data_IF_014915726820
#
_entry.id   IF_014915726820
#
_cell.length_a   1.000
_cell.length_b   1.000
_cell.length_c   1.000
_cell.angle_alpha   90.00
_cell.angle_beta   90.00
_cell.angle_gamma   90.00
#
_symmetry.space_group_name_H-M   'P 1'
#
loop_
_entity.id
_entity.type
_entity.pdbx_description
1 polymer ?
#
# COMPACT_ATOMS: atom_id res chain seq x y z
N UNK A 1 22.37 17.32 81.59
CA UNK A 1 21.86 17.00 80.37
C UNK A 1 22.37 16.42 79.36
N UNK A 2 22.25 15.28 78.89
CA UNK A 2 22.67 14.92 77.87
C UNK A 2 21.58 14.19 76.81
N UNK A 3 22.60 15.47 75.68
CA UNK A 3 21.73 14.97 74.65
C UNK A 3 21.60 14.09 73.76
N UNK A 4 20.95 12.99 73.20
CA UNK A 4 20.88 12.50 72.10
C UNK A 4 20.83 12.55 70.89
N UNK A 5 21.39 12.09 69.68
CA UNK A 5 21.57 12.81 68.70
C UNK A 5 21.21 11.57 67.86
N UNK A 6 19.92 11.54 67.35
CA UNK A 6 18.99 10.26 66.30
C UNK A 6 20.13 10.39 64.73
N UNK A 7 20.61 9.70 64.45
CA UNK A 7 20.78 9.65 63.03
C UNK A 7 19.84 8.70 62.00
N UNK A 8 19.40 8.71 61.46
CA UNK A 8 18.04 8.31 60.49
C UNK A 8 18.71 8.13 59.57
N UNK A 9 19.06 6.52 59.25
CA UNK A 9 19.84 5.83 58.31
C UNK A 9 17.83 5.77 56.85
N UNK A 10 19.09 6.90 55.80
CA UNK A 10 17.95 7.06 54.95
C UNK A 10 18.63 5.65 53.71
N UNK A 11 17.48 4.40 53.78
CA UNK A 11 18.22 3.54 52.40
C UNK A 11 17.65 3.74 51.92
N UNK A 12 18.50 3.78 50.54
CA UNK A 12 18.25 4.09 48.75
C UNK A 12 18.00 2.91 48.01
N UNK A 13 16.71 2.24 48.55
CA UNK A 13 16.20 1.19 47.27
C UNK A 13 16.35 1.64 45.89
N UNK A 14 17.26 1.11 45.44
CA UNK A 14 17.65 1.33 43.75
C UNK A 14 16.94 0.37 43.00
N UNK A 15 15.47 0.62 42.93
CA UNK A 15 14.97 -0.29 42.18
C UNK A 15 15.31 -0.86 40.12
N UNK A 16 15.83 -1.70 40.60
CA UNK A 16 16.67 -2.27 39.09
C UNK A 16 15.62 -2.74 37.94
N UNK A 17 14.50 -1.76 37.48
CA UNK A 17 13.74 -1.86 35.88
C UNK A 17 14.52 -2.65 35.37
N UNK A 18 14.34 -4.11 35.41
CA UNK A 18 14.40 -4.73 34.27
C UNK A 18 13.80 -4.69 33.30
N UNK A 19 13.80 -3.71 32.23
CA UNK A 19 13.42 -3.98 30.95
C UNK A 19 13.49 -5.71 30.03
N UNK A 20 12.20 -6.60 30.45
CA UNK A 20 12.35 -7.74 29.85
C UNK A 20 11.76 -7.06 28.18
N UNK A 21 12.99 -7.15 27.59
CA UNK A 21 12.68 -7.52 25.85
C UNK A 21 11.38 -8.39 25.63
N UNK A 22 10.57 -7.91 25.36
CA UNK A 22 9.40 -8.49 24.54
C UNK A 22 10.22 -9.10 23.60
N UNK A 23 10.26 -10.30 23.17
CA UNK A 23 10.44 -10.77 22.11
C UNK A 23 9.24 -10.90 21.12
N UNK A 24 9.51 -10.24 20.05
CA UNK A 24 8.39 -9.90 18.93
C UNK A 24 7.62 -11.77 18.57
N UNK A 25 6.27 -11.34 18.40
CA UNK A 25 5.69 -12.50 18.22
C UNK A 25 6.51 -13.39 17.24
N UNK A 26 6.70 -14.31 16.65
CA UNK A 26 7.31 -15.33 15.51
C UNK A 26 5.55 -14.90 14.71
N UNK A 27 6.13 -14.67 13.73
CA UNK A 27 4.78 -14.72 12.78
C UNK A 27 5.18 -16.38 11.79
N UNK A 28 4.06 -16.66 11.50
CA UNK A 28 3.13 -17.96 11.18
C UNK A 28 3.76 -18.05 9.91
N UNK A 29 5.35 -17.88 9.68
CA UNK A 29 5.66 -17.99 7.99
C UNK A 29 6.02 -19.36 7.62
N UNK A 30 5.84 -20.19 8.01
CA UNK A 30 5.33 -22.12 7.50
C UNK A 30 4.19 -22.36 7.41
N UNK A 31 3.20 -21.23 7.92
CA UNK A 31 1.84 -21.31 6.74
C UNK A 31 1.78 -20.56 5.40
N UNK A 32 2.85 -20.12 4.71
CA UNK A 32 2.86 -19.18 3.56
C UNK A 32 3.26 -19.98 2.32
N UNK A 33 2.32 -20.04 1.54
CA UNK A 33 2.35 -21.43 0.24
C UNK A 33 2.88 -20.38 -0.87
N UNK A 34 4.07 -20.96 -1.24
CA UNK A 34 4.50 -19.92 -2.77
C UNK A 34 4.86 -20.76 -3.81
N UNK A 35 4.54 -20.68 -4.80
CA UNK A 35 5.39 -21.36 -6.23
C UNK A 35 6.78 -22.21 -5.60
N UNK A 36 7.26 -23.37 -6.01
CA UNK A 36 8.55 -23.71 -6.26
C UNK A 36 9.71 -23.11 -6.44
N UNK A 37 10.81 -23.01 -5.29
CA UNK A 37 11.87 -21.86 -5.66
C UNK A 37 11.75 -20.32 -4.82
N UNK A 38 10.37 -20.82 -4.52
CA UNK A 38 10.48 -18.86 -3.51
C UNK A 38 10.46 -19.10 -2.38
N UNK A 39 11.01 -18.25 -1.43
CA UNK A 39 10.95 -18.38 -0.62
C UNK A 39 10.36 -17.51 0.38
N UNK A 40 10.11 -17.34 1.86
CA UNK A 40 9.79 -15.80 2.36
C UNK A 40 10.09 -15.66 3.62
N UNK A 41 10.91 -14.53 4.18
CA UNK A 41 11.49 -14.41 5.77
C UNK A 41 10.41 -12.89 5.47
N UNK A 42 10.72 -12.33 7.10
CA UNK A 42 10.41 -11.55 7.69
C UNK A 42 11.71 -10.38 7.56
N UNK A 43 11.41 -9.26 6.46
CA UNK A 43 12.63 -8.34 6.27
C UNK A 43 12.80 -6.73 7.52
N UNK A 44 11.12 -6.70 8.19
CA UNK A 44 11.22 -5.49 9.00
C UNK A 44 10.32 -6.05 9.82
N UNK A 45 10.02 -5.99 11.32
CA UNK A 45 8.73 -5.84 12.13
C UNK A 45 8.93 -4.58 12.89
N UNK A 46 7.91 -4.59 13.52
CA UNK A 46 6.89 -2.90 14.77
C UNK A 46 7.03 -2.11 13.65
N UNK A 47 6.54 -2.75 12.56
CA UNK A 47 6.19 -0.94 11.53
C UNK A 47 4.33 -1.16 11.74
N UNK A 48 3.80 -0.47 12.68
CA UNK A 48 2.13 -0.81 12.97
C UNK A 48 1.81 -0.12 11.89
N UNK A 49 0.54 -0.61 10.77
CA UNK A 49 0.23 -0.48 9.80
C UNK A 49 0.41 -0.26 8.99
N UNK A 50 1.75 -0.87 8.63
CA UNK A 50 2.67 -1.12 7.50
C UNK A 50 2.04 -0.77 5.99
N UNK A 51 1.87 0.04 5.11
CA UNK A 51 1.10 0.53 4.09
C UNK A 51 1.58 0.43 3.02
N UNK A 52 1.85 1.65 1.68
CA UNK A 52 3.06 2.08 0.72
C UNK A 52 4.17 1.60 0.97
N UNK A 53 5.04 1.10 0.27
CA UNK A 53 6.47 1.22 0.50
C UNK A 53 7.09 1.87 -0.73
N UNK A 54 8.18 2.84 -0.75
CA UNK A 54 9.31 3.76 -1.67
C UNK A 54 10.66 3.27 -1.55
N UNK A 55 11.46 2.89 -2.65
CA UNK A 55 12.88 3.22 -2.31
C UNK A 55 13.37 4.36 -2.49
N UNK A 56 14.41 4.95 -1.13
CA UNK A 56 15.13 6.11 -1.54
C UNK A 56 16.03 5.62 -2.26
N UNK A 57 17.23 6.47 -2.64
CA UNK A 57 18.71 6.47 -3.44
C UNK A 57 19.09 5.83 -2.79
N UNK A 58 19.44 6.05 -1.52
CA UNK A 58 20.37 5.24 -0.81
C UNK A 58 20.20 4.09 -0.39
N UNK A 59 19.16 3.31 -1.16
CA UNK A 59 18.50 2.07 -0.43
C UNK A 59 17.82 2.30 0.38
N UNK A 60 17.29 3.09 1.38
CA UNK A 60 16.61 3.25 2.71
C UNK A 60 15.36 2.70 1.76
N UNK A 61 14.81 2.00 2.98
CA UNK A 61 13.14 1.90 2.42
C UNK A 61 12.04 2.41 3.30
N UNK A 62 11.81 3.35 2.82
CA UNK A 62 10.15 4.42 3.37
C UNK A 62 8.68 3.21 3.21
N UNK A 63 7.97 3.59 4.40
CA UNK A 63 6.84 2.79 4.66
C UNK A 63 5.92 3.75 5.66
N UNK A 64 4.85 4.05 4.56
CA UNK A 64 3.75 4.86 5.02
C UNK A 64 2.89 4.02 5.76
N UNK A 65 2.00 4.31 6.91
CA UNK A 65 0.94 3.67 7.76
C UNK A 65 -0.62 3.91 7.46
N UNK A 66 -1.52 3.71 8.12
CA UNK A 66 -2.85 3.70 7.91
C UNK A 66 -2.99 4.41 8.95
N UNK A 67 -3.41 4.08 10.54
CA UNK A 67 -3.95 4.66 11.02
C UNK A 67 -3.28 4.88 12.64
N UNK A 68 -1.89 4.04 12.60
CA UNK A 68 -1.09 4.67 13.24
C UNK A 68 -0.19 6.29 13.26
N UNK A 69 -0.55 6.79 12.11
CA UNK A 69 -0.52 7.82 11.90
C UNK A 69 1.07 7.92 11.80
N UNK A 70 1.98 7.19 11.04
CA UNK A 70 3.41 6.93 11.44
C UNK A 70 3.82 6.86 9.88
N UNK A 71 5.16 7.28 9.52
CA UNK A 71 5.83 7.28 8.86
C UNK A 71 7.31 6.85 8.73
N UNK A 72 7.74 5.58 8.69
CA UNK A 72 8.97 4.76 9.15
C UNK A 72 10.05 4.94 7.58
N UNK A 73 11.46 4.88 8.39
CA UNK A 73 12.66 4.32 7.08
C UNK A 73 13.07 3.43 8.08
N UNK A 74 13.15 2.61 7.36
CA UNK A 74 14.47 1.14 7.23
C UNK A 74 15.21 1.11 6.39
N UNK A 75 16.47 1.05 7.55
CA UNK A 75 17.52 0.56 6.98
C UNK A 75 18.20 -0.63 7.05
N UNK A 76 18.38 -1.35 5.79
CA UNK A 76 18.56 -2.61 5.24
C UNK A 76 20.34 -3.25 6.12
N UNK A 77 20.19 -3.55 7.10
CA UNK A 77 21.35 -4.45 7.67
C UNK A 77 21.84 -5.86 7.15
N UNK A 78 21.43 -5.97 6.11
CA UNK A 78 21.20 -8.00 6.06
C UNK A 78 22.72 -8.30 5.52
N UNK A 79 23.84 -6.90 5.07
CA UNK A 79 24.97 -7.44 4.66
C UNK A 79 25.86 -7.58 6.11
N UNK A 80 25.51 -7.03 7.18
CA UNK A 80 25.87 -7.25 7.93
C UNK A 80 25.51 -8.20 9.45
N UNK A 81 24.72 -9.22 8.48
CA UNK A 81 23.84 -10.38 9.41
C UNK A 81 22.95 -9.21 10.52
N UNK A 82 22.89 -8.35 10.40
CA UNK A 82 22.15 -7.34 11.29
C UNK A 82 20.11 -7.29 11.40
N UNK A 83 19.61 -7.40 11.78
CA UNK A 83 17.99 -6.67 11.44
C UNK A 83 17.95 -5.54 10.81
N UNK A 84 16.98 -4.93 9.90
CA UNK A 84 16.82 -3.94 9.56
C UNK A 84 15.94 -3.00 10.77
N UNK A 85 17.06 -1.72 10.77
CA UNK A 85 16.80 -0.72 11.92
C UNK A 85 15.88 0.10 11.26
N UNK A 86 14.42 0.13 12.46
CA UNK A 86 13.38 0.89 11.84
C UNK A 86 13.30 2.30 12.71
N UNK A 87 13.20 3.07 11.80
CA UNK A 87 13.43 4.76 11.97
C UNK A 87 12.05 5.10 12.20
N UNK A 88 11.17 5.61 13.13
CA UNK A 88 10.18 6.64 13.15
C UNK A 88 9.98 8.12 12.51
N UNK A 89 10.37 8.33 11.00
CA UNK A 89 10.17 9.26 10.49
C UNK A 89 9.33 11.06 10.84
N UNK A 90 8.25 10.42 11.26
CA UNK A 90 7.05 11.39 11.14
C UNK A 90 5.47 10.46 12.02
N UNK A 91 5.51 11.29 12.52
CA UNK A 91 4.11 10.87 13.37
C UNK A 91 2.99 11.65 13.90
N UNK A 92 1.83 11.36 13.82
CA UNK A 92 0.63 12.30 14.58
C UNK A 92 -0.23 12.89 12.98
N UNK A 93 0.42 11.94 12.22
CA UNK A 93 -0.48 12.50 10.67
C UNK A 93 -1.59 11.34 10.05
N UNK A 94 -2.04 12.51 10.00
CA UNK A 94 -3.69 12.03 9.11
C UNK A 94 -3.98 10.45 7.81
N UNK A 95 -3.54 9.38 8.65
CA UNK A 95 -3.17 8.29 7.89
C UNK A 95 -3.11 8.65 6.53
N UNK A 96 -1.30 8.51 6.69
CA UNK A 96 -0.35 8.92 6.14
C UNK A 96 0.41 7.46 4.94
N UNK A 97 -0.62 6.76 4.24
CA UNK A 97 -0.55 5.65 3.78
C UNK A 97 0.13 5.93 2.45
N UNK A 98 0.04 6.94 1.58
CA UNK A 98 0.79 7.08 0.04
C UNK A 98 1.51 7.64 0.42
N UNK A 99 3.21 7.68 0.11
CA UNK A 99 4.32 7.75 0.01
C UNK A 99 5.00 7.70 -1.73
N UNK A 100 5.63 8.52 -1.76
CA UNK A 100 6.68 8.21 -3.20
C UNK A 100 7.90 8.74 -2.50
N UNK A 101 9.12 8.47 -3.26
CA UNK A 101 10.58 9.15 -2.87
C UNK A 101 11.04 9.37 -4.78
N UNK A 102 11.58 10.65 -4.51
CA UNK A 102 11.77 11.40 -6.30
C UNK A 102 13.05 12.64 -5.73
N UNK A 103 14.37 12.47 -6.35
CA UNK A 103 15.40 13.43 -6.43
C UNK A 103 15.50 13.96 -4.49
N UNK A 104 15.80 12.56 -3.53
CA UNK A 104 16.27 13.23 -2.95
C UNK A 104 15.27 13.35 -1.84
N UNK A 105 13.45 13.60 -1.96
CA UNK A 105 12.96 13.98 -1.06
C UNK A 105 11.64 13.09 -1.25
N UNK A 106 10.66 12.29 0.25
CA UNK A 106 9.90 11.99 0.33
C UNK A 106 8.75 12.31 0.32
N UNK A 107 7.78 12.43 -0.62
CA UNK A 107 6.29 12.36 -0.44
C UNK A 107 5.45 12.06 0.30
N UNK A 108 4.72 12.31 0.74
CA UNK A 108 3.84 11.85 2.30
C UNK A 108 2.60 12.09 1.89
N UNK A 109 1.03 11.50 1.44
CA UNK A 109 -0.05 11.24 1.20
C UNK A 109 -0.96 11.18 2.39
N UNK A 110 -1.47 12.67 2.89
CA UNK A 110 -2.63 12.28 3.89
C UNK A 110 -3.82 12.22 3.65
N UNK A 111 -5.05 11.84 4.39
CA UNK A 111 -6.14 12.21 3.49
C UNK A 111 -6.58 13.51 2.92
N UNK A 112 -6.04 14.92 3.34
CA UNK A 112 -6.68 15.92 2.66
C UNK A 112 -5.43 16.83 1.80
N UNK A 113 -4.19 16.42 1.98
CA UNK A 113 -2.83 17.08 1.27
C UNK A 113 -1.91 15.90 0.90
N UNK A 114 -0.78 16.24 0.51
CA UNK A 114 0.42 15.83 0.29
C UNK A 114 1.60 17.03 0.69
N UNK A 115 2.52 16.69 1.62
CA UNK A 115 3.57 17.20 2.57
C UNK A 115 4.65 16.49 1.54
N UNK A 116 5.82 17.00 1.83
CA UNK A 116 7.41 17.03 1.73
C UNK A 116 8.53 16.69 2.21
N UNK A 117 9.03 16.17 2.64
CA UNK A 117 10.45 15.62 3.52
C UNK A 117 11.81 15.88 2.10
N UNK A 118 12.00 17.14 2.42
CA UNK A 118 13.43 17.52 1.40
C UNK A 118 14.79 16.92 2.11
N UNK A 119 15.40 16.43 1.21
CA UNK A 119 16.81 15.73 1.61
C UNK A 119 16.50 14.53 2.93
N UNK A 120 15.93 13.57 3.07
CA UNK A 120 15.61 12.80 3.79
C UNK A 120 16.19 11.81 4.33
N UNK A 121 16.76 11.57 3.36
CA UNK A 121 18.05 10.41 3.76
C UNK A 121 19.49 10.23 4.54
N UNK A 122 19.69 11.42 4.52
CA UNK A 122 20.97 12.10 5.28
C UNK A 122 20.10 12.64 6.77
N UNK A 123 19.28 12.29 6.85
CA UNK A 123 18.15 12.96 8.26
C UNK A 123 17.35 12.08 9.08
N UNK A 124 17.13 10.45 8.47
CA UNK A 124 16.24 10.18 9.24
C UNK A 124 16.28 10.24 10.64
N UNK A 125 17.20 10.57 11.55
CA UNK A 125 17.01 10.50 13.17
C UNK A 125 16.69 12.03 13.15
N UNK A 126 16.56 12.81 12.55
CA UNK A 126 16.72 14.18 12.49
C UNK A 126 15.67 14.95 11.77
N UNK A 127 14.66 14.32 10.77
CA UNK A 127 13.87 14.82 9.97
C UNK A 127 13.30 15.86 10.14
N UNK A 128 13.54 16.94 8.88
CA UNK A 128 13.59 18.19 8.26
C UNK A 128 11.85 18.67 8.55
N UNK A 129 11.51 19.90 8.63
CA UNK A 129 9.99 20.09 8.87
C UNK A 129 9.68 19.90 7.24
N UNK A 130 8.19 18.97 7.31
CA UNK A 130 7.53 18.89 6.08
C UNK A 130 6.77 20.13 5.12
N UNK A 131 7.62 20.55 4.00
CA UNK A 131 6.37 21.66 2.94
C UNK A 131 4.99 20.82 2.50
N UNK A 132 4.13 21.89 2.82
CA UNK A 132 3.00 21.33 2.28
C UNK A 132 2.91 21.49 0.69
N UNK A 133 2.65 20.37 -0.22
CA UNK A 133 2.96 20.32 -1.52
C UNK A 133 1.83 20.48 -2.29
N UNK A 134 0.46 19.93 -1.75
CA UNK A 134 -0.77 20.51 -2.11
C UNK A 134 -1.51 19.80 -0.83
N UNK A 135 -2.40 20.97 -0.42
CA UNK A 135 -3.32 20.67 0.93
C UNK A 135 -5.27 20.91 0.13
N UNK A 136 -5.36 20.54 -0.96
CA UNK A 136 -6.65 21.01 -1.75
C UNK A 136 -7.27 19.68 -2.10
N UNK A 137 -7.05 18.69 -1.25
CA UNK A 137 -7.79 17.23 -1.36
C UNK A 137 -8.98 17.12 -0.50
N UNK A 138 -10.10 16.45 -1.22
CA UNK A 138 -11.52 16.17 -0.45
C UNK A 138 -10.94 15.60 1.35
N UNK A 139 -11.93 16.16 2.67
CA UNK A 139 -11.23 15.79 3.47
C UNK A 139 -11.86 14.34 4.60
N UNK A 140 -12.95 13.77 3.35
CA UNK A 140 -13.52 12.88 3.57
C UNK A 140 -12.55 11.45 4.20
N UNK A 141 -12.99 10.51 5.54
CA UNK A 141 -12.09 9.65 5.67
C UNK A 141 -12.63 8.17 5.16
N UNK A 142 -13.51 7.89 4.84
CA UNK A 142 -14.27 7.15 3.95
C UNK A 142 -13.48 6.81 2.05
N UNK A 143 -12.83 5.98 2.25
CA UNK A 143 -12.08 5.95 1.23
C UNK A 143 -11.03 7.39 0.84
N UNK A 144 -10.56 7.62 2.23
CA UNK A 144 -9.66 9.06 2.07
C UNK A 144 -8.48 8.89 2.13
N UNK A 145 -7.67 7.70 2.27
CA UNK A 145 -6.65 6.87 2.08
C UNK A 145 -5.62 6.83 0.77
N UNK A 146 -4.53 7.44 0.66
CA UNK A 146 -3.91 7.30 -0.61
C UNK A 146 -2.99 6.71 -0.97
N UNK A 147 -2.68 6.15 -2.16
CA UNK A 147 -1.82 5.57 -2.80
C UNK A 147 -1.03 6.77 -3.91
N UNK A 148 0.46 6.59 -3.80
CA UNK A 148 1.08 7.87 -4.62
C UNK A 148 2.00 7.56 -5.26
N UNK A 149 2.30 7.99 -6.73
CA UNK A 149 3.75 7.56 -6.95
C UNK A 149 4.34 8.69 -8.85
N UNK A 150 4.60 8.74 -8.78
CA UNK A 150 5.39 9.66 -9.95
C UNK A 150 5.30 8.68 -10.96
N UNK A 151 4.89 9.21 -12.45
CA UNK A 151 4.61 8.77 -13.27
C UNK A 151 5.57 8.97 -14.32
N UNK A 152 5.92 8.11 -15.97
CA UNK A 152 6.44 8.62 -16.61
C UNK A 152 6.72 10.06 -17.56
N UNK A 153 5.85 10.70 -16.86
CA UNK A 153 5.59 12.28 -17.27
C UNK A 153 6.48 13.22 -16.40
N UNK A 154 6.79 12.32 -15.44
CA UNK A 154 7.18 13.17 -14.34
C UNK A 154 6.10 13.80 -12.83
N UNK A 155 4.95 13.74 -13.42
CA UNK A 155 3.93 14.32 -12.59
C UNK A 155 3.56 13.13 -11.35
N UNK A 156 3.21 13.87 -10.06
CA UNK A 156 2.61 13.11 -9.15
C UNK A 156 1.16 12.76 -9.15
N UNK A 157 1.01 11.11 -9.08
CA UNK A 157 0.00 11.14 -8.82
C UNK A 157 -0.76 10.72 -8.09
N UNK A 158 -2.14 10.78 -7.67
CA UNK A 158 -2.70 10.95 -6.61
C UNK A 158 -4.55 10.27 -6.99
N UNK A 159 -5.07 9.33 -6.59
CA UNK A 159 -6.15 8.63 -6.42
C UNK A 159 -7.14 9.77 -5.20
N UNK A 160 -8.41 9.53 -5.68
CA UNK A 160 -9.31 10.17 -4.68
C UNK A 160 -10.30 9.13 -4.74
N UNK A 161 -10.83 8.62 -3.66
CA UNK A 161 -12.15 7.42 -3.73
C UNK A 161 -12.84 8.14 -3.26
N UNK A 162 -13.96 7.75 -3.89
CA UNK A 162 -15.25 8.13 -3.47
C UNK A 162 -15.98 7.96 -1.89
N UNK A 163 -16.73 9.11 -1.59
CA UNK A 163 -17.15 9.74 -0.11
C UNK A 163 -18.03 8.46 0.46
N UNK A 164 -18.10 7.57 -0.05
CA UNK A 164 -19.47 6.63 -0.01
C UNK A 164 -19.41 4.88 -0.80
N UNK A 165 -20.12 4.19 0.04
CA UNK A 165 -20.11 2.86 -0.97
C UNK A 165 -20.88 2.84 -2.18
N UNK A 166 -21.97 3.35 -2.02
CA UNK A 166 -22.39 3.67 -3.31
C UNK A 166 -22.91 4.87 -3.26
N UNK A 167 -22.74 5.97 -4.08
CA UNK A 167 -23.03 7.55 -4.65
C UNK A 167 -22.06 7.60 -5.80
N UNK A 168 -22.95 9.16 -6.34
CA UNK A 168 -22.63 9.98 -7.34
C UNK A 168 -21.64 10.63 -6.93
N UNK A 169 -20.54 10.67 -6.78
CA UNK A 169 -19.75 11.56 -6.11
C UNK A 169 -19.49 12.56 -6.75
N UNK A 170 -18.93 13.74 -6.28
CA UNK A 170 -18.51 15.27 -7.17
C UNK A 170 -17.45 15.17 -8.01
N UNK A 171 -16.80 16.31 -8.90
CA UNK A 171 -15.60 15.79 -9.72
C UNK A 171 -14.85 15.71 -9.03
N UNK A 172 -14.10 15.60 -7.67
CA UNK A 172 -12.82 15.69 -7.08
C UNK A 172 -12.75 14.17 -6.35
N UNK A 173 -14.02 13.52 -6.59
CA UNK A 173 -13.77 12.26 -5.95
C UNK A 173 -14.31 11.10 -7.21
N UNK A 174 -13.75 9.74 -6.81
CA UNK A 174 -14.00 8.33 -7.68
C UNK A 174 -12.65 8.84 -8.90
N UNK A 175 -11.79 9.51 -8.73
CA UNK A 175 -10.42 9.56 -9.81
C UNK A 175 -9.84 9.53 -9.70
N UNK A 176 -8.44 9.56 -10.45
CA UNK A 176 -6.88 9.21 -10.22
C UNK A 176 -6.81 11.06 -10.70
N UNK A 177 -6.36 11.75 -9.84
CA UNK A 177 -5.25 12.72 -10.52
C UNK A 177 -4.34 12.75 -10.59
N UNK A 178 -3.23 14.05 -11.61
CA UNK A 178 -2.05 13.75 -11.22
C UNK A 178 -1.44 15.21 -11.14
N UNK A 179 -0.29 15.58 -10.75
CA UNK A 179 0.00 17.39 -10.20
C UNK A 179 1.58 17.48 -10.92
N UNK A 180 2.04 18.57 -10.77
CA UNK A 180 3.50 18.79 -11.04
C UNK A 180 4.00 18.66 -9.24
N UNK A 181 5.30 18.29 -9.47
CA UNK A 181 5.93 18.17 -7.97
C UNK A 181 5.55 19.70 -6.73
N UNK A 182 5.74 20.62 -7.53
CA UNK A 182 5.39 21.61 -6.59
C UNK A 182 3.74 21.77 -6.02
N UNK A 183 3.02 20.58 -6.58
CA UNK A 183 1.57 20.88 -6.28
C UNK A 183 0.59 21.82 -7.17
N UNK A 184 0.86 22.39 -8.38
CA UNK A 184 0.95 22.73 -9.14
C UNK A 184 -0.31 22.26 -10.32
N UNK A 185 -0.96 22.83 -11.12
CA UNK A 185 -1.46 21.95 -12.33
C UNK A 185 -2.43 20.80 -12.03
N UNK A 186 -2.86 20.42 -11.21
CA UNK A 186 -3.82 19.28 -10.16
C UNK A 186 -4.71 19.25 -11.31
N UNK A 187 -5.07 17.85 -12.38
CA UNK A 187 -5.92 17.66 -13.09
C UNK A 187 -6.06 16.19 -12.71
N UNK A 188 -7.43 15.81 -13.56
CA UNK A 188 -8.37 14.49 -13.46
C UNK A 188 -7.18 13.63 -14.55
N UNK A 189 -6.33 12.72 -14.25
CA UNK A 189 -6.64 11.79 -15.61
C UNK A 189 -7.47 11.03 -15.61
N UNK A 190 -8.05 9.98 -15.02
CA UNK A 190 -9.11 8.97 -15.27
C UNK A 190 -10.34 9.59 -14.08
N UNK A 191 -11.51 8.84 -14.54
CA UNK A 191 -12.73 8.65 -13.40
C UNK A 191 -13.69 7.72 -13.58
N UNK A 192 -14.33 8.07 -12.88
CA UNK A 192 -15.36 6.36 -12.47
C UNK A 192 -14.83 5.31 -12.07
N UNK A 193 -14.12 5.66 -10.63
CA UNK A 193 -13.31 4.88 -10.26
C UNK A 193 -13.66 4.96 -8.72
N UNK A 194 -14.11 3.50 -7.70
CA UNK A 194 -14.53 3.72 -6.77
C UNK A 194 -13.68 3.93 -5.50
N UNK A 195 -12.58 3.06 -5.54
CA UNK A 195 -11.48 3.15 -4.55
C UNK A 195 -10.42 2.58 -4.72
N UNK A 196 -9.43 3.34 -5.67
CA UNK A 196 -8.32 2.88 -6.21
C UNK A 196 -7.15 3.36 -4.98
N UNK A 197 -6.16 2.31 -4.53
CA UNK A 197 -5.12 2.29 -3.73
C UNK A 197 -3.92 1.77 -4.21
N UNK A 198 -4.05 1.85 -5.62
CA UNK A 198 -2.56 0.81 -6.11
C UNK A 198 -2.64 1.04 -7.68
N UNK A 199 -1.80 1.40 -8.47
CA UNK A 199 -1.50 1.56 -9.51
C UNK A 199 0.40 1.79 -9.67
N UNK A 200 0.28 1.17 -11.34
CA UNK A 200 1.58 1.01 -11.31
C UNK A 200 1.90 1.40 -13.51
N UNK A 201 2.61 1.56 -13.71
CA UNK A 201 3.29 2.01 -15.36
C UNK A 201 3.57 0.55 -15.44
N UNK A 202 3.20 0.08 -16.82
CA UNK A 202 3.51 -0.84 -17.75
C UNK A 202 5.22 -0.70 -18.00
N UNK A 203 6.11 -1.47 -17.78
CA UNK A 203 7.66 -0.95 -17.76
C UNK A 203 8.34 -0.48 -19.03
N UNK A 204 7.43 -0.75 -20.31
CA UNK A 204 7.61 -0.49 -21.66
C UNK A 204 7.01 0.26 -22.26
N UNK A 205 5.17 0.15 -22.33
CA UNK A 205 4.75 0.96 -22.60
C UNK A 205 4.13 2.26 -21.96
N UNK A 206 4.39 2.39 -20.78
CA UNK A 206 4.68 3.19 -19.88
C UNK A 206 3.32 3.56 -19.79
N UNK A 207 2.13 3.34 -20.16
CA UNK A 207 1.11 3.29 -19.77
C UNK A 207 0.06 2.71 -18.47
N UNK A 208 -0.50 3.40 -17.46
CA UNK A 208 -1.05 3.63 -16.74
C UNK A 208 -1.82 2.30 -16.16
N UNK A 209 -1.65 1.01 -15.13
CA UNK A 209 -2.49 0.11 -14.78
C UNK A 209 -3.01 0.43 -13.42
N UNK A 210 -4.17 0.11 -12.72
CA UNK A 210 -4.53 0.01 -11.10
C UNK A 210 -5.83 -0.78 -10.94
N UNK A 211 -5.55 -1.22 -9.53
CA UNK A 211 -6.44 -1.48 -9.05
C UNK A 211 -7.65 -0.83 -8.66
N UNK A 212 -9.20 -1.40 -8.65
CA UNK A 212 -10.27 -0.86 -7.50
C UNK A 212 -11.69 -1.69 -6.92
N UNK A 213 -11.32 -1.21 -5.79
CA UNK A 213 -12.23 -2.09 -4.85
C UNK A 213 -13.94 -1.88 -5.28
N UNK A 214 -14.42 -2.91 -5.58
CA UNK A 214 -15.82 -2.74 -6.20
C UNK A 214 -16.62 -2.81 -4.89
N UNK A 215 -17.95 -2.98 -5.09
CA UNK A 215 -19.00 -2.23 -4.00
C UNK A 215 -19.19 -2.87 -3.48
N UNK A 216 -19.12 -2.71 -1.78
CA UNK A 216 -19.44 -3.41 -0.79
C UNK A 216 -21.11 -4.06 -0.43
N UNK A 217 -21.44 -5.17 -0.01
CA UNK A 217 -22.68 -5.95 0.61
C UNK A 217 -23.88 -5.48 -0.61
N UNK A 218 -23.55 -6.36 -1.62
CA UNK A 218 -23.93 -7.21 -2.77
C UNK A 218 -24.22 -8.48 -3.00
N UNK A 219 -23.58 -8.85 -1.95
CA UNK A 219 -23.45 -10.67 -1.24
C UNK A 219 -22.31 -11.04 -1.90
N UNK A 220 -21.91 -12.35 -2.06
CA UNK A 220 -20.46 -12.72 -1.58
C UNK A 220 -19.55 -12.52 -2.66
N UNK A 221 -20.36 -12.81 -4.02
CA UNK A 221 -19.54 -13.14 -4.98
C UNK A 221 -19.71 -11.77 -6.35
N UNK A 222 -20.36 -10.88 -5.56
CA UNK A 222 -20.92 -9.50 -6.77
C UNK A 222 -20.57 -8.44 -5.81
N UNK A 223 -19.94 -7.45 -6.26
CA UNK A 223 -18.99 -7.37 -7.64
C UNK A 223 -17.80 -7.59 -7.59
N UNK A 224 -17.16 -8.45 -8.31
CA UNK A 224 -15.63 -8.76 -8.32
C UNK A 224 -14.72 -6.92 -8.21
N UNK A 225 -13.50 -6.88 -7.63
CA UNK A 225 -12.76 -5.96 -7.88
C UNK A 225 -12.13 -6.10 -9.37
N UNK A 226 -11.41 -4.75 -9.75
CA UNK A 226 -10.85 -4.57 -10.94
C UNK A 226 -9.77 -4.32 -11.09
N UNK A 227 -8.99 -4.71 -12.06
CA UNK A 227 -7.67 -4.22 -12.32
C UNK A 227 -8.00 -3.77 -13.88
N UNK A 228 -7.35 -2.42 -13.74
CA UNK A 228 -7.85 -1.39 -14.54
C UNK A 228 -6.29 -1.04 -15.79
N UNK A 229 -7.01 -0.93 -16.80
CA UNK A 229 -5.96 -0.05 -18.19
C UNK A 229 -6.39 1.24 -18.46
N UNK A 230 -5.18 2.19 -18.29
CA UNK A 230 -5.99 3.34 -18.53
C UNK A 230 -4.57 4.23 -18.85
N UNK A 231 -4.20 3.59 -20.74
CA UNK A 231 -2.91 3.83 -21.76
C UNK A 231 -3.49 5.50 -22.01
N UNK A 232 -4.40 6.42 -21.83
CA UNK A 232 -4.50 7.58 -21.86
C UNK A 232 -5.37 8.28 -21.20
N UNK A 233 -5.44 10.06 -20.81
CA UNK A 233 -5.78 10.46 -20.05
C UNK A 233 -7.22 10.66 -20.22
N UNK A 234 -8.39 10.83 -19.37
CA UNK A 234 -10.04 11.56 -20.25
C UNK A 234 -10.66 10.30 -19.78
N UNK A 235 -10.44 8.54 -19.66
CA UNK A 235 -10.95 7.43 -19.33
C UNK A 235 -12.08 7.85 -18.33
N UNK A 236 -13.03 7.27 -18.75
CA UNK A 236 -14.17 6.74 -17.83
C UNK A 236 -14.33 4.93 -17.56
N UNK A 237 -14.22 4.48 -16.05
CA UNK A 237 -14.30 3.21 -15.66
C UNK A 237 -15.75 3.21 -14.81
N UNK A 238 -16.68 3.54 -15.49
CA UNK A 238 -18.24 3.24 -15.00
C UNK A 238 -18.67 3.66 -13.53
N UNK A 239 -18.11 3.57 -12.25
CA UNK A 239 -18.89 3.71 -11.15
C UNK A 239 -19.49 5.71 -10.99
N UNK A 240 -20.97 5.38 -10.78
CA UNK A 240 -21.50 4.32 -9.80
C UNK A 240 -22.57 3.59 -10.78
N UNK A 241 -22.76 4.15 -12.15
CA UNK A 241 -23.72 3.43 -13.16
C UNK A 241 -23.43 1.86 -13.73
N UNK A 242 -21.84 1.92 -14.03
CA UNK A 242 -21.51 0.19 -14.31
C UNK A 242 -20.40 0.07 -13.59
N UNK A 243 -20.35 -1.29 -12.84
CA UNK A 243 -19.52 -2.40 -12.03
C UNK A 243 -18.93 -3.24 -13.14
N UNK A 244 -18.03 -3.23 -12.99
CA UNK A 244 -16.68 -4.78 -13.74
C UNK A 244 -17.31 -4.53 -14.78
N UNK A 245 -17.23 -3.56 -15.55
CA UNK A 245 -17.36 -3.67 -16.82
C UNK A 245 -18.83 -3.89 -17.46
N UNK A 246 -19.33 -4.54 -16.84
CA UNK A 246 -21.02 -5.66 -17.06
C UNK A 246 -21.91 -5.35 -16.55
N UNK A 247 -22.22 -5.13 -14.89
CA UNK A 247 -23.37 -4.76 -14.14
C UNK A 247 -23.44 -3.83 -14.06
N UNK A 248 -24.91 -3.43 -14.08
CA UNK A 248 -25.53 -1.97 -14.10
C UNK A 248 -25.35 -1.95 -12.56
N UNK A 249 -25.30 -0.27 -11.89
CA UNK A 249 -24.88 0.02 -10.59
C UNK A 249 -26.72 0.00 -10.18
N UNK A 250 -26.64 -0.36 -8.78
CA UNK A 250 -27.86 -0.88 -8.14
C UNK A 250 -28.52 0.14 -7.77
N UNK A 251 -28.25 1.31 -8.12
CA UNK A 251 -28.53 2.78 -7.28
C UNK A 251 -28.82 3.60 -8.54
N UNK A 252 -27.49 3.60 -9.42
CA UNK A 252 -27.33 4.66 -10.96
C UNK A 252 -26.55 3.70 -11.50
N UNK A 253 -27.66 3.81 -13.01
CA UNK A 253 -27.21 2.76 -14.24
C UNK A 253 -28.25 4.10 -14.82
N UNK A 254 -27.76 5.48 -15.25
CA UNK A 254 -28.08 6.08 -16.26
C UNK A 254 -27.78 5.96 -17.78
N UNK A 255 -26.50 5.51 -17.74
CA UNK A 255 -25.90 4.95 -19.00
C UNK A 255 -25.37 3.70 -19.01
N UNK A 256 -25.41 2.80 -20.06
CA UNK A 256 -25.22 1.60 -19.57
C UNK A 256 -24.24 1.33 -19.75
N UNK A 257 -22.84 0.08 -19.76
CA UNK A 257 -21.77 -0.37 -19.27
C UNK A 257 -21.19 -0.10 -20.47
N UNK A 258 -21.50 -0.29 -22.22
CA UNK A 258 -20.75 -0.13 -23.08
C UNK A 258 -20.26 1.19 -23.45
N UNK A 259 -20.89 2.12 -22.66
CA UNK A 259 -20.25 3.54 -22.75
C UNK A 259 -19.25 3.91 -21.62
N UNK A 260 -18.51 2.65 -21.14
CA UNK A 260 -17.44 3.10 -20.22
C UNK A 260 -16.38 1.76 -20.41
N UNK A 261 -15.17 2.36 -20.22
CA UNK A 261 -14.08 1.49 -20.09
C UNK A 261 -14.03 0.24 -19.37
N UNK A 262 -14.06 -0.72 -20.03
CA UNK A 262 -14.32 -1.75 -18.82
C UNK A 262 -13.21 -2.48 -18.12
N UNK A 263 -12.42 -3.22 -17.32
CA UNK A 263 -11.48 -3.80 -16.76
C UNK A 263 -11.12 -4.30 -17.32
N UNK A 264 -9.25 -4.36 -17.27
CA UNK A 264 -8.63 -5.23 -18.06
C UNK A 264 -9.08 -6.66 -17.94
N UNK A 265 -8.99 -7.06 -16.42
CA UNK A 265 -9.67 -8.24 -15.83
C UNK A 265 -10.45 -8.17 -14.88
N UNK A 266 -11.36 -8.71 -14.23
CA UNK A 266 -12.12 -8.88 -13.03
C UNK A 266 -11.98 -9.22 -12.08
N UNK A 267 -10.98 -9.17 -10.55
CA UNK A 267 -10.06 -9.68 -9.85
C UNK A 267 -11.12 -10.75 -9.19
N UNK A 268 -10.88 -11.56 -8.28
CA UNK A 268 -12.04 -12.10 -7.12
C UNK A 268 -12.88 -11.24 -6.56
N UNK A 269 -14.13 -11.26 -5.86
CA UNK A 269 -15.09 -10.75 -5.55
C UNK A 269 -14.67 -10.40 -4.11
N UNK A 270 -14.60 -8.88 -4.04
CA UNK A 270 -14.08 -8.74 -2.29
C UNK A 270 -13.13 -8.56 -1.91
N UNK A 271 -11.86 -9.13 -2.58
CA UNK A 271 -10.10 -9.13 -2.31
C UNK A 271 -9.50 -7.85 -1.68
N UNK A 272 -10.10 -6.97 -2.07
CA UNK A 272 -9.51 -5.57 -1.67
C UNK A 272 -8.43 -5.31 -2.04
N UNK A 273 -8.45 -5.46 -3.71
CA UNK A 273 -7.10 -5.46 -4.40
C UNK A 273 -6.69 -4.01 -4.18
N UNK A 274 -5.08 -4.01 -3.46
CA UNK A 274 -4.59 -2.39 -3.28
C UNK A 274 -3.31 -2.43 -3.91
N UNK A 275 -2.02 -2.55 -3.15
CA UNK A 275 -1.22 -2.14 -3.71
C UNK A 275 -0.53 -2.79 -4.71
N UNK A 276 -0.09 -2.55 -5.67
CA UNK A 276 0.26 -3.40 -7.27
C UNK A 276 1.45 -2.70 -7.75
N UNK A 277 2.26 -3.80 -8.50
CA UNK A 277 3.48 -3.25 -9.22
C UNK A 277 3.53 -4.70 -10.08
N UNK A 278 4.11 -3.75 -11.31
CA UNK A 278 5.33 -4.97 -12.18
C UNK A 278 6.21 -4.92 -11.96
N UNK A 279 6.62 -6.88 -12.31
CA UNK A 279 7.82 -7.08 -11.63
C UNK A 279 8.80 -6.85 -12.80
N UNK A 280 9.70 -6.14 -12.11
CA UNK A 280 11.12 -5.67 -13.38
C UNK A 280 11.83 -6.00 -13.13
N UNK A 281 12.46 -7.13 -11.66
CA UNK A 281 13.62 -7.49 -11.44
C UNK A 281 13.74 -8.84 -12.52
N UNK A 282 15.18 -9.08 -11.81
CA UNK A 282 16.07 -10.36 -12.75
C UNK A 282 16.07 -11.87 -11.68
N UNK A 283 15.87 -11.41 -10.77
CA UNK A 283 15.68 -12.63 -9.35
C UNK A 283 14.39 -14.25 -10.19
N UNK A 284 13.34 -13.42 -10.31
CA UNK A 284 12.35 -14.42 -10.27
C UNK A 284 12.66 -14.81 -11.82
N UNK A 285 11.84 -16.28 -12.27
CA UNK A 285 11.39 -16.69 -13.41
C UNK A 285 11.32 -15.75 -14.57
N UNK A 286 12.26 -16.01 -15.61
CA UNK A 286 11.84 -15.02 -16.94
C UNK A 286 10.43 -14.91 -17.11
N UNK A 287 9.13 -15.70 -17.06
CA UNK A 287 8.08 -15.89 -17.13
C UNK A 287 7.00 -14.69 -15.77
N UNK A 288 8.02 -14.53 -15.23
CA UNK A 288 7.47 -13.35 -14.14
C UNK A 288 7.29 -11.65 -14.51
N UNK A 289 8.90 -11.64 -15.50
CA UNK A 289 9.12 -10.23 -15.67
C UNK A 289 7.71 -10.02 -16.64
N UNK A 290 7.71 -8.46 -16.13
CA UNK A 290 6.48 -7.13 -16.59
C UNK A 290 5.02 -8.39 -16.15
N UNK A 291 4.92 -8.92 -15.18
CA UNK A 291 3.93 -9.64 -14.78
C UNK A 291 3.10 -8.49 -13.37
N UNK A 292 2.01 -8.61 -13.32
CA UNK A 292 1.89 -7.93 -12.42
C UNK A 292 1.49 -8.48 -11.06
N UNK A 293 2.01 -8.29 -9.72
CA UNK A 293 1.95 -8.14 -8.34
C UNK A 293 0.96 -7.59 -8.03
N UNK A 294 -0.07 -8.08 -7.12
CA UNK A 294 -1.49 -7.65 -6.33
C UNK A 294 -1.09 -7.87 -4.84
N UNK A 295 -1.10 -7.13 -4.12
CA UNK A 295 -1.43 -7.26 -2.93
C UNK A 295 -3.23 -7.05 -2.60
N UNK A 296 -3.63 -8.69 -2.30
CA UNK A 296 -5.18 -8.23 -1.61
C UNK A 296 -5.30 -8.43 -0.51
N UNK A 297 -5.95 -7.23 -0.20
CA UNK A 297 -5.84 -6.99 1.62
C UNK A 297 -6.87 -7.81 2.31
N UNK A 298 -8.13 -8.72 1.48
CA UNK A 298 -8.79 -9.44 2.39
C UNK A 298 -10.48 -9.20 2.38
N UNK A 299 -11.13 -9.96 2.12
CA UNK A 299 -12.73 -9.60 2.38
C UNK A 299 -12.95 -9.31 4.15
N UNK A 300 -14.37 -8.09 3.95
CA UNK A 300 -14.54 -7.88 5.37
C UNK A 300 -16.01 -8.37 5.26
N UNK A 301 -16.87 -8.20 4.17
CA UNK A 301 -18.07 -8.41 3.73
C UNK A 301 -18.26 -9.50 3.27
N UNK A 302 -17.91 -10.93 3.32
CA UNK A 302 -18.25 -11.80 2.71
C UNK A 302 -18.26 -13.25 4.24
N UNK A 303 -19.33 -14.47 3.83
CA UNK A 303 -19.45 -14.99 4.85
C UNK A 303 -18.18 -16.53 4.72
N UNK A 304 -17.59 -16.16 3.51
CA UNK A 304 -16.57 -16.76 3.37
C UNK A 304 -15.50 -16.24 3.31
N UNK A 305 -14.71 -16.17 4.06
CA UNK A 305 -13.61 -14.83 3.96
C UNK A 305 -12.69 -15.01 2.49
N UNK A 306 -11.63 -14.29 1.67
CA UNK A 306 -11.21 -14.44 0.24
C UNK A 306 -9.83 -13.38 0.36
N UNK A 307 -9.20 -13.32 -0.45
CA UNK A 307 -7.93 -12.79 -0.68
C UNK A 307 -7.03 -12.70 0.97
N UNK A 308 -6.67 -11.76 1.55
CA UNK A 308 -5.25 -12.31 2.26
C UNK A 308 -4.08 -12.54 1.78
N UNK A 309 -3.50 -12.48 0.57
CA UNK A 309 -2.11 -13.01 -0.49
C UNK A 309 -2.03 -12.03 -1.30
N UNK A 310 -1.01 -12.65 -1.79
CA UNK A 310 -0.52 -11.59 -2.87
C UNK A 310 -1.15 -12.43 -4.40
N UNK A 311 -1.74 -11.83 -5.25
CA UNK A 311 -2.27 -12.48 -6.80
C UNK A 311 -0.86 -11.77 -7.47
N UNK A 312 -1.09 -12.71 -9.13
CA UNK A 312 -0.51 -12.40 -10.07
C UNK A 312 -0.96 -12.53 -11.28
N UNK A 313 -1.00 -11.33 -11.73
CA UNK A 313 -1.91 -11.30 -13.04
C UNK A 313 -0.82 -11.63 -14.56
N UNK A 314 -0.95 -12.48 -14.86
CA UNK A 314 -0.36 -12.36 -16.39
C UNK A 314 -1.11 -11.64 -17.58
N UNK A 315 0.49 -11.44 -18.29
CA UNK A 315 -0.49 -10.01 -19.03
C UNK A 315 0.41 -10.89 -20.52
N UNK A 316 -0.22 -11.04 -21.79
CA UNK A 316 0.61 -10.80 -23.36
C UNK A 316 0.52 -9.54 -23.83
N UNK A 317 1.43 -9.21 -23.85
CA UNK A 317 1.35 -7.50 -23.91
C UNK A 317 0.99 -6.42 -23.40
N UNK A 318 -0.12 -5.70 -23.59
CA UNK A 318 -0.96 -4.84 -22.75
C UNK A 318 -2.38 -5.87 -22.36
N UNK A 319 -2.48 -7.41 -22.47
CA UNK A 319 -3.85 -7.93 -22.20
C UNK A 319 -3.33 -8.82 -21.28
N UNK A 320 -4.35 -8.46 -20.10
CA UNK A 320 -4.54 -9.30 -19.21
C UNK A 320 -4.82 -10.53 -19.77
N UNK A 321 -4.22 -11.89 -18.96
CA UNK A 321 -4.70 -12.98 -19.90
C UNK A 321 -5.28 -14.16 -18.79
N UNK A 322 -4.50 -13.98 -17.66
CA UNK A 322 -4.54 -15.01 -16.25
C UNK A 322 -4.61 -14.22 -14.90
N UNK A 323 -5.63 -14.35 -13.80
CA UNK A 323 -5.66 -14.16 -12.90
C UNK A 323 -5.26 -15.55 -11.45
N UNK A 324 -3.95 -15.24 -10.99
CA UNK A 324 -4.08 -16.49 -10.00
C UNK A 324 -3.23 -16.22 -8.76
N UNK A 325 -3.53 -17.13 -7.72
CA UNK A 325 -2.44 -16.68 -6.43
C UNK A 325 -0.99 -16.69 -6.33
N UNK A 326 -0.42 -16.18 -5.87
CA UNK A 326 1.08 -16.46 -6.23
C UNK A 326 1.75 -16.79 -4.70
N UNK A 327 1.18 -15.78 -3.63
CA UNK A 327 1.65 -15.98 -2.33
C UNK A 327 0.55 -16.19 -1.30
N UNK A 328 -0.11 -17.27 -0.42
CA UNK A 328 -1.00 -17.60 0.34
C UNK A 328 -0.94 -17.89 1.54
N UNK A 329 -1.87 -17.90 2.62
CA UNK A 329 -1.18 -18.20 4.12
C UNK A 329 -1.74 -17.41 5.38
N UNK A 330 -1.54 -16.36 4.67
CA UNK A 330 -1.97 -14.80 5.77
C UNK A 330 -3.50 -15.50 6.67
N UNK A 331 -4.71 -16.04 5.18
CA UNK A 331 -5.84 -16.52 6.02
C UNK A 331 -5.79 -18.07 6.35
N UNK A 332 -5.57 -18.49 7.52
CA UNK A 332 -6.20 -19.83 8.42
C UNK A 332 -7.50 -20.11 8.64
N UNK A 333 -8.55 -20.84 7.79
CA UNK A 333 -9.99 -21.03 8.00
C UNK A 333 -10.35 -19.07 7.53
N UNK A 334 -11.57 -19.19 9.03
CA UNK A 334 -11.76 -17.85 8.83
C UNK A 334 -11.27 -16.87 9.61
N UNK A 335 -9.95 -17.00 9.84
CA UNK A 335 -9.00 -15.93 10.64
C UNK A 335 -7.93 -15.18 10.02
N UNK A 336 -7.14 -14.07 9.70
CA UNK A 336 -6.51 -14.07 9.36
C UNK A 336 -5.71 -13.19 10.43
N UNK A 337 -4.13 -14.02 10.35
CA UNK A 337 -3.04 -13.64 11.43
C UNK A 337 -2.24 -12.19 10.64
N UNK A 338 -2.24 -12.18 9.11
CA UNK A 338 -1.69 -11.15 8.38
C UNK A 338 -2.61 -10.01 7.37
N UNK A 339 -2.36 -9.39 6.87
CA UNK A 339 -3.19 -8.76 5.62
C UNK A 339 -1.98 -7.85 4.47
N UNK A 340 -1.78 -8.32 3.58
CA UNK A 340 -1.12 -7.88 2.77
C UNK A 340 -1.17 -6.50 2.51
N UNK A 341 -0.73 -5.55 2.25
CA UNK A 341 -1.01 -4.17 1.75
C UNK A 341 -0.51 -3.42 0.15
N UNK A 342 1.24 -3.78 0.52
CA UNK A 342 1.36 -3.20 -0.86
C UNK A 342 2.68 -4.43 -1.21
N UNK A 343 2.96 -4.12 -2.25
CA UNK A 343 4.11 -4.73 -3.05
C UNK A 343 5.58 -3.90 -3.59
N UNK A 344 6.28 -4.01 -3.33
CA UNK A 344 7.54 -3.63 -4.11
C UNK A 344 8.84 -4.50 -4.51
N UNK A 345 9.33 -3.93 -5.83
CA UNK A 345 10.62 -5.11 -6.17
C UNK A 345 12.01 -4.12 -5.76
N UNK A 346 12.53 -4.62 -5.08
CA UNK A 346 14.34 -4.26 -4.81
C UNK A 346 15.17 -4.68 -5.76
N UNK A 347 16.10 -3.37 -6.00
CA UNK A 347 17.56 -3.73 -7.10
C UNK A 347 17.98 -5.24 -6.94
N UNK A 348 17.83 -6.03 -6.20
CA UNK A 348 18.01 -7.05 -6.45
C UNK A 348 17.17 -7.84 -7.11
N UNK A 349 16.05 -7.71 -7.21
CA UNK A 349 14.78 -8.37 -7.62
C UNK A 349 14.08 -9.35 -6.85
N UNK A 350 14.14 -9.22 -5.62
CA UNK A 350 13.21 -9.49 -4.32
C UNK A 350 12.26 -8.51 -4.46
N UNK A 351 11.27 -9.31 -4.15
CA UNK A 351 9.76 -8.55 -3.79
C UNK A 351 9.48 -8.65 -2.49
N UNK A 352 9.22 -7.33 -2.18
CA UNK A 352 8.64 -6.66 -0.33
C UNK A 352 7.08 -6.66 -0.92
N UNK A 353 6.63 -7.27 0.81
CA UNK A 353 5.35 -7.09 0.64
C UNK A 353 5.19 -6.88 2.09
N UNK A 354 4.63 -5.32 2.44
CA UNK A 354 4.29 -4.71 3.61
C UNK A 354 2.74 -5.52 4.10
N UNK A 355 2.56 -5.33 5.39
CA UNK A 355 1.54 -6.11 6.28
C UNK A 355 1.09 -5.55 7.59
N UNK A 356 0.02 -4.44 7.23
CA UNK A 356 -1.00 -3.29 7.91
C UNK A 356 -1.32 -4.06 9.40
N UNK A 357 -2.23 -5.52 9.21
CA UNK A 357 -2.78 -6.54 10.44
C UNK A 357 -0.86 -6.67 11.30
N UNK A 358 0.33 -7.83 10.49
CA UNK A 358 1.19 -8.40 11.03
C UNK A 358 2.11 -6.87 11.89
N UNK A 359 2.10 -5.77 11.42
CA UNK A 359 3.08 -4.47 11.42
C UNK A 359 3.90 -5.10 11.13
N UNK A 360 4.33 -5.50 9.74
CA UNK A 360 5.43 -5.89 9.36
C UNK A 360 5.86 -5.95 7.59
N UNK A 361 7.10 -6.08 7.14
CA UNK A 361 7.46 -6.34 5.75
C UNK A 361 7.58 -7.40 5.46
N UNK A 362 7.81 -8.21 4.40
CA UNK A 362 8.39 -9.78 4.29
C UNK A 362 8.92 -9.48 2.87
N UNK A 363 10.22 -10.05 2.56
CA UNK A 363 10.47 -10.69 1.57
C UNK A 363 10.96 -11.59 0.67
N UNK A 364 10.81 -11.70 -0.23
CA UNK A 364 10.24 -12.74 -1.38
C UNK A 364 11.70 -12.73 -2.12
N UNK A 365 12.23 -14.00 -2.14
CA UNK A 365 13.14 -14.23 -2.86
C UNK A 365 12.56 -15.73 -3.74
N UNK A 366 13.91 -15.93 -4.79
CA UNK A 366 13.89 -17.17 -5.62
C UNK A 366 15.11 -17.50 -5.66
N UNK A 367 15.71 -19.10 -5.53
CA UNK A 367 16.85 -19.73 -6.09
C UNK A 367 18.16 -20.04 -4.73
N UNK A 368 17.08 -19.38 -3.78
CA UNK A 368 18.19 -19.66 -2.43
C UNK A 368 17.39 -20.30 -1.50
#
# INVERSE_FOLDING_TARGET
>A
MVRFIRAALVIFIVGLFMFAARSSPTLPLDKIKLPPGFTIKVFAAGIPNARQMALGSDGVLFAGSREAGNVYAIVDHSNDNQPAEVIKIAQGLKMPSGIAFRDGSLYVAEISRVIRYDGIESRLKNPPKPVVVNDKFPTEQHHGWKFIAFGPDGMLYVPVGAPCNICRPDERHGVIQRMNLNGSGLEVFAKGIRNSVGFDWHPVTKELWFTDNGVDSMGDNVPPDELNYAPRPGMNFGFPDCLAGTIPGPKFNLEPCNKFTPPAINLGPHVAAIGMRFYTGTMFPPEYRNQIFIAEHGSWNRSVPIGYRVSLVRLEGNKAIKYEPFAEGWLQGSASWGRPADVLVMPDGSLLVSDDKADAIYRVTYGK
#
